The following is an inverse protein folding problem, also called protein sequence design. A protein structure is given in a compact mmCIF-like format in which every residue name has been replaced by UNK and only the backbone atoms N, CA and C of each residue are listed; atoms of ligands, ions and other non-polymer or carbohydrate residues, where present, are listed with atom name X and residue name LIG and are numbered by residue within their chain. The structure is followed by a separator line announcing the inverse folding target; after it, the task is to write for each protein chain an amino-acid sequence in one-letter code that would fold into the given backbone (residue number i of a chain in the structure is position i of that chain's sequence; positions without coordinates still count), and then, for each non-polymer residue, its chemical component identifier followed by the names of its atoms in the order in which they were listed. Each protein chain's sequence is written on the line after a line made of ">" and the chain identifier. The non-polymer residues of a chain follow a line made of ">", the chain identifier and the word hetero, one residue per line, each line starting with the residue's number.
data_IF_867376744760
#
_entry.id   IF_867376744760
#
_cell.length_a   1.000
_cell.length_b   1.000
_cell.length_c   1.000
_cell.angle_alpha   90.00
_cell.angle_beta   90.00
_cell.angle_gamma   90.00
#
_symmetry.space_group_name_H-M   'P 1'
#
loop_
_entity.id
_entity.type
_entity.pdbx_description
1 polymer ?
#
# COMPACT_ATOMS: atom_id res chain seq x y z
N UNK A 1 6.67 1.96 -2.19
CA UNK A 1 7.39 0.90 -2.71
C UNK A 1 7.11 -0.84 -1.93
N UNK A 2 6.51 -1.27 -2.91
CA UNK A 2 6.27 -2.57 -3.06
C UNK A 2 6.96 -3.51 -3.72
N UNK A 3 7.41 -4.31 -3.55
CA UNK A 3 8.41 -5.09 -4.60
C UNK A 3 7.34 -6.37 -4.91
N UNK A 4 6.88 -6.99 -6.02
CA UNK A 4 6.74 -8.39 -5.93
C UNK A 4 7.14 -9.20 -7.14
N UNK A 5 8.57 -9.99 -5.81
CA UNK A 5 9.24 -10.66 -6.66
C UNK A 5 8.47 -12.60 -6.98
N UNK A 6 8.28 -13.15 -8.05
CA UNK A 6 7.89 -14.09 -8.90
C UNK A 6 9.14 -14.91 -9.57
N UNK A 7 9.31 -16.02 -8.36
CA UNK A 7 10.16 -16.99 -8.83
C UNK A 7 9.35 -18.56 -9.36
N UNK A 8 9.60 -18.53 -10.46
CA UNK A 8 8.91 -19.26 -11.57
C UNK A 8 9.66 -20.67 -11.51
N UNK A 9 9.32 -21.83 -11.17
CA UNK A 9 9.68 -23.34 -11.11
C UNK A 9 9.09 -24.03 -12.39
N UNK A 10 9.78 -25.31 -13.01
CA UNK A 10 9.04 -26.07 -13.40
C UNK A 10 9.31 -25.99 -15.01
N UNK A 11 7.82 -25.68 -15.85
CA UNK A 11 8.32 -25.44 -17.54
C UNK A 11 8.58 -23.78 -17.61
N UNK A 12 9.64 -23.58 -18.64
CA UNK A 12 10.05 -22.39 -19.32
C UNK A 12 8.44 -21.54 -19.73
N UNK A 13 8.96 -20.53 -19.10
CA UNK A 13 8.01 -18.97 -20.02
C UNK A 13 8.79 -18.48 -20.95
N UNK A 14 8.13 -17.78 -21.91
CA UNK A 14 8.65 -17.51 -22.64
C UNK A 14 8.69 -15.52 -22.23
N UNK A 15 9.54 -15.52 -22.88
CA UNK A 15 9.50 -13.47 -22.35
C UNK A 15 8.08 -12.76 -22.76
N UNK A 16 7.40 -13.03 -23.50
CA UNK A 16 6.23 -12.11 -23.55
C UNK A 16 5.30 -13.05 -22.24
N UNK A 17 5.30 -14.28 -22.03
CA UNK A 17 4.31 -14.71 -20.75
C UNK A 17 4.95 -14.33 -19.50
N UNK A 18 6.31 -13.87 -19.47
CA UNK A 18 6.67 -13.23 -18.47
C UNK A 18 6.30 -11.73 -17.79
N UNK A 19 6.41 -11.31 -19.69
CA UNK A 19 5.81 -9.66 -19.03
C UNK A 19 4.39 -9.47 -19.04
N UNK A 20 3.55 -10.77 -19.90
CA UNK A 20 2.00 -10.44 -19.63
C UNK A 20 1.84 -11.24 -18.51
N UNK A 21 2.71 -11.77 -16.99
CA UNK A 21 2.49 -11.99 -16.09
C UNK A 21 2.76 -11.06 -14.99
N UNK A 22 3.79 -10.17 -15.54
CA UNK A 22 3.93 -8.96 -14.92
C UNK A 22 3.16 -8.03 -14.93
N UNK A 23 2.68 -7.80 -15.90
CA UNK A 23 1.73 -6.44 -16.42
C UNK A 23 -0.05 -7.04 -15.46
N UNK A 24 -0.22 -8.49 -15.61
CA UNK A 24 -1.23 -8.68 -14.70
C UNK A 24 -1.21 -8.52 -13.36
N UNK A 25 -0.24 -8.77 -12.80
CA UNK A 25 -0.06 -8.63 -11.05
C UNK A 25 -0.03 -7.11 -11.05
N UNK A 26 0.74 -6.74 -11.81
CA UNK A 26 0.66 -4.97 -11.20
C UNK A 26 -0.53 -4.43 -11.79
N UNK A 27 -1.28 -4.61 -12.94
CA UNK A 27 -2.82 -4.14 -12.75
C UNK A 27 -3.68 -4.73 -11.63
N UNK A 28 -3.64 -6.01 -11.01
CA UNK A 28 -4.55 -6.65 -9.93
C UNK A 28 -3.82 -5.76 -8.85
N UNK A 29 -2.83 -5.22 -8.16
CA UNK A 29 -2.31 -4.84 -7.26
C UNK A 29 -2.66 -3.24 -7.34
N UNK A 30 -2.97 -2.40 -7.99
CA UNK A 30 -3.55 -1.29 -8.65
C UNK A 30 -4.42 -0.92 -8.86
N UNK A 31 -5.29 -1.48 -9.33
CA UNK A 31 -6.99 -1.18 -9.32
C UNK A 31 -7.11 -1.46 -7.40
N UNK A 32 -7.84 -0.04 -7.33
CA UNK A 32 -8.51 -0.31 -5.63
C UNK A 32 -9.71 0.70 -5.77
N UNK A 33 -10.67 0.20 -5.33
CA UNK A 33 -11.85 1.18 -5.10
C UNK A 33 -11.72 2.31 -4.31
N UNK A 34 -12.06 3.52 -5.03
CA UNK A 34 -12.23 4.58 -4.11
C UNK A 34 -10.99 5.03 -3.67
N UNK A 35 -9.71 4.96 -4.31
CA UNK A 35 -8.68 5.70 -4.28
C UNK A 35 -8.47 6.92 -5.40
N UNK A 36 -7.93 7.80 -5.05
CA UNK A 36 -7.71 9.46 -6.20
C UNK A 36 -6.56 8.62 -7.64
N UNK A 37 -7.06 8.95 -8.82
CA UNK A 37 -6.25 8.73 -9.53
C UNK A 37 -4.89 9.27 -9.46
N UNK A 38 -4.56 10.01 -9.00
CA UNK A 38 -2.95 10.63 -8.44
C UNK A 38 -2.02 9.89 -7.58
N UNK A 39 -3.04 9.51 -6.99
CA UNK A 39 -2.92 8.55 -5.55
C UNK A 39 -2.30 7.24 -6.18
N UNK A 40 -3.03 7.02 -7.27
CA UNK A 40 -2.85 5.41 -7.79
C UNK A 40 -1.79 5.47 -9.10
N UNK A 41 -1.77 6.69 -9.33
CA UNK A 41 -0.41 6.80 -10.65
C UNK A 41 1.01 7.08 -9.85
N UNK A 42 0.94 7.73 -8.77
CA UNK A 42 1.88 7.40 -7.56
C UNK A 42 2.03 6.21 -6.92
N UNK A 43 1.37 5.66 -6.43
CA UNK A 43 1.37 3.88 -6.60
C UNK A 43 2.04 2.81 -7.05
N UNK A 44 1.24 3.25 -8.56
CA UNK A 44 2.35 2.54 -9.52
C UNK A 44 3.01 2.24 -10.03
N UNK A 45 3.76 4.09 -9.93
CA UNK A 45 5.51 4.02 -10.01
C UNK A 45 6.12 3.59 -8.84
N UNK A 46 5.65 3.38 -7.62
CA UNK A 46 5.93 2.40 -6.58
C UNK A 46 6.10 1.57 -6.20
N UNK A 47 5.27 0.86 -7.09
CA UNK A 47 4.83 -0.71 -7.36
C UNK A 47 5.94 -1.93 -8.12
N UNK A 48 6.65 -2.60 -7.94
CA UNK A 48 7.34 -2.89 -8.89
C UNK A 48 7.28 -4.40 -8.82
N UNK A 49 6.82 -5.27 -10.38
CA UNK A 49 6.68 -6.65 -10.08
C UNK A 49 8.28 -7.13 -11.25
N UNK A 50 8.74 -8.71 -10.67
CA UNK A 50 9.85 -9.08 -11.37
C UNK A 50 9.19 -10.10 -11.29
N UNK A 51 9.70 -11.04 -12.62
CA UNK A 51 9.21 -12.27 -13.06
C UNK A 51 10.26 -12.73 -13.15
N UNK A 52 11.25 -13.99 -12.82
CA UNK A 52 12.36 -14.88 -13.15
C UNK A 52 12.52 -16.06 -12.45
N UNK A 53 13.08 -16.72 -13.35
CA UNK A 53 13.42 -18.04 -12.68
C UNK A 53 14.79 -18.11 -12.24
N UNK A 54 14.47 -19.34 -10.70
CA UNK A 54 16.16 -18.91 -10.46
C UNK A 54 17.23 -20.29 -10.69
N UNK A 55 18.07 -19.83 -10.86
CA UNK A 55 19.67 -21.06 -10.94
C UNK A 55 19.16 -22.56 -10.66
N UNK A 56 18.91 -22.80 -10.03
CA UNK A 56 18.56 -23.70 -8.98
C UNK A 56 17.20 -23.55 -8.59
N UNK A 57 16.52 -24.73 -8.43
CA UNK A 57 15.47 -25.11 -7.34
C UNK A 57 15.61 -26.41 -6.85
N UNK A 58 15.31 -26.89 -5.14
CA UNK A 58 15.31 -27.82 -4.71
C UNK A 58 14.55 -27.96 -3.41
N UNK A 59 13.40 -28.89 -3.38
CA UNK A 59 13.02 -29.54 -2.07
C UNK A 59 13.33 -30.61 -1.87
N UNK A 60 12.90 -31.09 -0.88
CA UNK A 60 13.05 -32.53 -0.43
C UNK A 60 11.92 -33.34 -0.98
N UNK A 61 11.58 -32.92 -1.51
CA UNK A 61 9.94 -33.68 -2.29
C UNK A 61 9.46 -34.10 -3.51
N UNK A 62 9.21 -34.82 -3.71
CA UNK A 62 8.74 -34.75 -5.23
C UNK A 62 8.46 -33.65 -6.20
N UNK A 63 7.81 -32.86 -5.84
CA UNK A 63 7.84 -31.58 -6.31
C UNK A 63 7.40 -30.47 -5.69
N UNK A 64 8.21 -29.17 -5.73
CA UNK A 64 7.76 -27.52 -4.92
C UNK A 64 6.95 -26.73 -5.46
N UNK A 65 6.93 -25.80 -5.28
CA UNK A 65 5.82 -24.83 -5.66
C UNK A 65 6.08 -24.03 -6.82
N UNK A 66 5.26 -24.36 -7.66
CA UNK A 66 5.71 -23.49 -8.86
C UNK A 66 5.86 -22.28 -8.86
N UNK A 67 5.07 -21.41 -8.12
CA UNK A 67 5.62 -19.90 -7.86
C UNK A 67 5.58 -20.06 -6.41
N UNK A 68 6.70 -19.30 -6.45
CA UNK A 68 7.16 -18.13 -5.01
C UNK A 68 6.87 -16.65 -5.56
N UNK A 69 6.20 -16.24 -4.67
CA UNK A 69 5.88 -14.94 -4.04
C UNK A 69 6.35 -14.49 -3.61
N UNK A 70 7.34 -13.30 -3.35
CA UNK A 70 7.27 -12.42 -2.45
C UNK A 70 7.14 -11.08 -2.57
N UNK A 71 6.08 -10.44 -1.61
CA UNK A 71 5.89 -9.43 -1.59
C UNK A 71 6.77 -8.44 -0.65
N UNK A 72 7.56 -7.67 -0.91
CA UNK A 72 7.90 -6.48 0.13
C UNK A 72 7.12 -5.77 0.22
N UNK A 73 6.34 -5.12 1.67
CA UNK A 73 5.92 -3.84 1.75
C UNK A 73 6.52 -3.09 2.95
N UNK A 74 6.67 -1.93 3.17
CA UNK A 74 6.49 -1.16 4.30
C UNK A 74 5.63 -1.82 5.21
N UNK A 75 6.39 -1.97 7.00
CA UNK A 75 6.08 -2.56 8.19
C UNK A 75 4.68 -2.08 8.39
N UNK A 76 4.11 -0.96 7.92
CA UNK A 76 2.90 -0.82 8.47
C UNK A 76 1.61 -1.02 7.72
N UNK A 77 1.79 -1.80 6.64
CA UNK A 77 1.32 -2.34 5.28
C UNK A 77 1.06 -3.75 5.56
N UNK A 78 2.19 -4.52 6.18
CA UNK A 78 2.43 -6.51 6.58
C UNK A 78 1.30 -6.35 8.03
N UNK A 79 -0.07 -5.90 7.71
CA UNK A 79 -1.14 -6.32 8.24
C UNK A 79 -1.64 -7.76 7.91
N UNK A 80 -2.15 -8.34 8.41
CA UNK A 80 -3.15 -9.83 8.47
C UNK A 80 -4.23 -9.25 7.67
N UNK A 81 -4.89 -8.10 7.54
CA UNK A 81 -5.93 -7.47 6.69
C UNK A 81 -5.42 -7.34 5.30
N UNK A 82 -4.01 -6.62 4.93
CA UNK A 82 -3.55 -6.47 3.85
C UNK A 82 -3.26 -7.70 2.94
N UNK A 83 -2.52 -8.69 3.83
CA UNK A 83 -2.61 -9.81 3.46
C UNK A 83 -3.56 -10.79 3.00
N UNK A 84 -4.56 -10.72 3.73
CA UNK A 84 -6.15 -11.46 2.93
C UNK A 84 -6.91 -10.75 1.38
N UNK A 85 -6.08 -8.92 1.86
CA UNK A 85 -6.58 -8.77 0.19
C UNK A 85 -5.65 -8.94 -0.79
N UNK A 86 -4.18 -9.09 -0.52
CA UNK A 86 -3.33 -9.49 -1.48
C UNK A 86 -2.74 -10.10 -1.75
N UNK A 87 -2.89 -11.86 -1.28
CA UNK A 87 -2.62 -12.88 -1.15
C UNK A 87 -3.61 -13.51 -2.74
N UNK A 88 -5.21 -12.77 -1.99
CA UNK A 88 -5.80 -13.38 -3.38
C UNK A 88 -5.72 -13.00 -4.88
N UNK A 89 -5.74 -11.72 -4.54
CA UNK A 89 -5.38 -10.84 -6.38
C UNK A 89 -3.99 -11.71 -6.46
N UNK A 90 -3.23 -11.61 -5.84
CA UNK A 90 -1.69 -12.42 -6.61
C UNK A 90 -2.09 -13.53 -7.24
N UNK A 91 -2.84 -14.47 -6.48
CA UNK A 91 -3.22 -15.73 -7.04
C UNK A 91 -3.96 -16.07 -7.95
N UNK A 92 -5.27 -15.10 -8.21
CA UNK A 92 -6.15 -15.14 -9.53
C UNK A 92 -5.24 -14.47 -10.47
N UNK A 93 -4.10 -13.57 -9.95
CA UNK A 93 -3.56 -13.12 -11.56
C UNK A 93 -2.88 -13.88 -12.39
N UNK A 94 -1.65 -14.76 -11.23
CA UNK A 94 -1.32 -15.82 -11.26
C UNK A 94 -1.61 -17.41 -12.82
N UNK A 95 -2.92 -17.49 -11.75
CA UNK A 95 -4.03 -18.57 -11.79
C UNK A 95 -4.41 -18.16 -13.75
N UNK A 96 -4.84 -16.76 -13.84
CA UNK A 96 -5.22 -16.80 -15.22
C UNK A 96 -4.15 -16.84 -16.11
N UNK A 97 -3.14 -17.02 -15.71
CA UNK A 97 -2.08 -17.64 -16.83
C UNK A 97 -1.81 -19.11 -16.78
N UNK A 98 -2.23 -20.02 -16.12
CA UNK A 98 -2.29 -21.33 -16.32
C UNK A 98 -3.63 -22.20 -16.93
N UNK A 99 -3.21 -23.19 -17.35
CA UNK A 99 -4.28 -23.84 -18.64
C UNK A 99 -5.38 -24.62 -17.95
N UNK A 100 -5.57 -24.48 -16.28
CA UNK A 100 -6.13 -24.76 -15.19
C UNK A 100 -5.58 -23.87 -14.07
N UNK A 101 -6.73 -22.40 -14.56
CA UNK A 101 -6.96 -21.41 -13.35
C UNK A 101 -7.04 -21.85 -11.74
N UNK A 102 -8.22 -22.93 -11.66
CA UNK A 102 -8.59 -23.56 -10.40
C UNK A 102 -7.42 -24.19 -9.64
N UNK A 103 -6.40 -24.69 -10.06
CA UNK A 103 -4.88 -25.33 -9.64
C UNK A 103 -4.57 -24.57 -8.58
N UNK A 104 -4.36 -24.13 -8.07
CA UNK A 104 -4.06 -22.76 -7.60
C UNK A 104 -3.92 -22.50 -5.82
N UNK A 105 -5.56 -22.60 -6.14
CA UNK A 105 -6.43 -22.55 -5.21
C UNK A 105 -6.80 -24.06 -4.54
N UNK A 106 -6.38 -25.10 -5.35
CA UNK A 106 -6.36 -26.50 -4.54
C UNK A 106 -5.33 -27.00 -4.18
N UNK A 107 -4.27 -26.47 -4.72
CA UNK A 107 -3.10 -26.68 -4.48
C UNK A 107 -1.86 -26.00 -4.01
N UNK A 108 -0.79 -26.22 -3.15
CA UNK A 108 -0.09 -25.25 -2.65
C UNK A 108 1.18 -25.29 -3.53
N UNK A 109 0.60 -24.71 -5.12
CA UNK A 109 1.63 -24.09 -6.10
C UNK A 109 2.03 -23.05 -6.76
N UNK A 110 1.51 -22.34 -5.57
CA UNK A 110 1.45 -20.78 -5.57
C UNK A 110 1.31 -20.24 -3.80
N UNK A 111 2.77 -19.98 -3.39
CA UNK A 111 3.30 -19.43 -2.12
C UNK A 111 3.61 -18.17 -1.94
N UNK A 112 3.05 -17.52 -1.71
CA UNK A 112 2.97 -16.09 -1.51
C UNK A 112 3.62 -15.71 0.08
N UNK A 113 4.53 -15.13 0.42
CA UNK A 113 4.96 -14.43 1.23
C UNK A 113 5.04 -12.86 1.08
N UNK A 114 3.98 -11.96 2.39
CA UNK A 114 4.67 -11.14 3.07
C UNK A 114 5.31 -10.53 3.54
N UNK A 115 5.96 -9.70 3.35
CA UNK A 115 7.41 -9.16 4.20
C UNK A 115 7.30 -7.67 4.20
N UNK A 116 6.96 -7.51 5.78
CA UNK A 116 7.25 -5.87 6.12
C UNK A 116 8.13 -5.74 6.43
N UNK A 117 9.03 -4.40 5.71
CA UNK A 117 10.26 -3.87 5.92
C UNK A 117 10.11 -2.98 7.18
N UNK A 118 11.44 -3.51 8.31
CA UNK A 118 11.31 -2.48 9.42
C UNK A 118 11.22 -0.85 9.29
N UNK A 119 10.86 -0.04 10.33
CA UNK A 119 11.29 0.95 9.94
C UNK A 119 13.14 1.63 9.78
N UNK A 120 13.28 2.60 8.72
CA UNK A 120 14.82 2.98 8.19
C UNK A 120 15.32 1.30 7.96
N UNK A 121 14.57 0.60 7.32
CA UNK A 121 15.14 -0.51 6.45
C UNK A 121 14.89 -0.52 5.33
N UNK A 122 13.91 0.98 4.32
CA UNK A 122 13.42 1.40 3.12
C UNK A 122 14.56 2.31 2.67
N UNK A 123 15.09 2.95 1.82
CA UNK A 123 15.54 3.87 1.79
C UNK A 123 15.30 4.27 -0.07
N UNK A 124 15.07 5.61 -0.23
CA UNK A 124 15.16 6.07 -1.24
C UNK A 124 15.95 7.74 -1.26
N UNK A 125 16.67 7.90 -2.84
CA UNK A 125 17.41 9.06 -2.93
C UNK A 125 18.45 8.95 -1.73
N UNK A 126 19.21 8.16 -1.49
CA UNK A 126 20.10 7.92 -1.04
C UNK A 126 19.89 7.82 0.37
N UNK A 127 18.52 7.90 0.91
CA UNK A 127 18.49 7.97 2.79
C UNK A 127 17.70 6.82 3.07
N UNK A 128 17.36 6.18 4.47
CA UNK A 128 16.91 5.90 5.10
C UNK A 128 15.73 6.18 5.58
N UNK A 129 14.43 6.15 5.14
CA UNK A 129 13.48 6.62 4.95
C UNK A 129 12.22 6.22 6.75
N UNK A 130 11.90 7.58 7.02
CA UNK A 130 10.48 7.37 8.05
C UNK A 130 9.72 7.91 7.53
N UNK A 131 8.58 7.13 7.67
CA UNK A 131 6.80 7.99 6.64
C UNK A 131 6.95 8.62 5.22
N UNK A 132 8.49 8.79 5.03
CA UNK A 132 9.06 9.36 3.52
C UNK A 132 8.44 8.17 2.17
N UNK A 133 7.86 6.96 2.77
CA UNK A 133 7.27 6.57 1.48
C UNK A 133 5.85 6.64 1.17
N UNK A 134 5.20 7.03 2.67
CA UNK A 134 3.54 7.34 2.73
C UNK A 134 3.54 9.29 2.09
N UNK A 135 4.56 9.64 2.01
CA UNK A 135 4.72 11.18 1.84
C UNK A 135 4.90 10.90 0.29
N UNK A 136 5.90 9.90 -0.10
CA UNK A 136 6.40 10.01 -1.69
C UNK A 136 4.67 9.47 -2.36
N UNK A 137 3.96 8.27 -1.85
CA UNK A 137 2.81 7.86 -2.70
C UNK A 137 1.69 8.94 -2.62
N UNK A 138 1.81 9.09 -1.38
CA UNK A 138 0.45 10.30 -1.29
C UNK A 138 0.85 11.83 -1.66
N UNK A 139 2.06 12.33 -2.09
CA UNK A 139 2.62 13.53 -2.27
C UNK A 139 1.97 14.45 -3.52
N UNK A 140 1.17 13.24 -4.47
CA UNK A 140 0.33 14.45 -5.56
C UNK A 140 -1.04 14.41 -4.81
N UNK A 141 -1.74 14.01 -4.16
CA UNK A 141 -2.76 14.08 -3.11
C UNK A 141 -2.56 15.48 -2.09
N UNK A 142 -1.61 15.34 -0.90
CA UNK A 142 -0.95 16.21 -0.11
C UNK A 142 -1.08 17.21 -0.25
N UNK A 143 -2.23 18.38 0.52
CA UNK A 143 -2.09 19.72 0.24
C UNK A 143 -2.82 20.25 -1.05
N UNK A 144 -3.56 18.99 -1.68
CA UNK A 144 -4.54 19.76 -2.63
C UNK A 144 -5.63 19.98 -1.91
N UNK A 145 -6.37 20.73 -1.95
CA UNK A 145 -7.92 21.04 -1.64
C UNK A 145 -9.22 20.37 -2.35
N UNK A 146 -9.07 19.05 -1.67
CA UNK A 146 -10.24 17.98 -1.79
C UNK A 146 -11.18 18.85 -1.42
N UNK A 147 -12.10 19.07 -2.49
CA UNK A 147 -13.57 19.50 -2.31
C UNK A 147 -14.11 18.42 -2.19
N UNK A 148 -14.35 17.46 -2.66
CA UNK A 148 -15.15 16.17 -2.54
C UNK A 148 -15.64 16.12 -1.03
N UNK A 149 -16.95 15.64 -0.50
CA UNK A 149 -17.54 15.95 0.03
C UNK A 149 -17.59 14.27 0.22
N UNK A 150 -17.13 14.22 2.06
CA UNK A 150 -17.02 13.05 2.14
C UNK A 150 -18.91 12.31 2.27
N UNK A 151 -18.97 11.39 1.85
CA UNK A 151 -19.96 10.33 1.98
C UNK A 151 -20.81 10.17 3.55
N UNK A 152 -21.85 9.88 3.23
CA UNK A 152 -23.10 10.25 4.89
C UNK A 152 -22.48 8.85 6.13
N UNK A 153 -21.89 8.85 7.00
CA UNK A 153 -20.95 8.44 8.02
C UNK A 153 -19.50 7.92 7.83
N UNK A 154 -18.65 9.13 6.60
CA UNK A 154 -17.60 8.65 6.09
C UNK A 154 -16.91 10.14 6.81
N UNK A 155 -15.47 9.63 6.77
CA UNK A 155 -14.72 10.75 6.42
C UNK A 155 -13.30 10.90 5.71
N UNK A 156 -12.57 11.65 4.86
CA UNK A 156 -11.83 11.55 3.69
C UNK A 156 -10.61 11.54 5.09
N UNK A 157 -9.07 10.52 4.66
CA UNK A 157 -7.98 10.79 5.20
C UNK A 157 -7.10 11.98 4.56
N UNK A 158 -7.06 12.70 5.26
CA UNK A 158 -6.48 13.99 4.52
C UNK A 158 -4.86 13.71 4.02
N UNK A 159 -4.17 12.83 3.88
CA UNK A 159 -2.94 12.00 3.48
C UNK A 159 -3.21 11.75 2.23
N UNK A 160 -3.98 10.78 2.42
CA UNK A 160 -4.08 9.76 0.79
C UNK A 160 -5.08 10.14 0.22
N UNK A 161 -6.85 10.26 0.82
CA UNK A 161 -7.92 10.95 0.23
C UNK A 161 -8.77 9.80 0.05
N UNK A 162 -8.25 8.55 0.45
CA UNK A 162 -9.11 7.69 1.23
C UNK A 162 -10.27 7.56 1.90
N UNK A 163 -11.74 7.18 1.65
CA UNK A 163 -13.05 7.44 2.48
C UNK A 163 -12.92 6.55 3.24
N UNK A 164 -12.96 6.86 4.98
CA UNK A 164 -12.74 5.82 5.66
C UNK A 164 -14.03 6.00 6.75
N UNK A 165 -14.27 4.90 7.15
CA UNK A 165 -16.04 4.65 7.74
C UNK A 165 -15.61 5.49 9.59
N UNK A 166 -16.23 6.40 10.06
CA UNK A 166 -15.99 6.96 10.98
C UNK A 166 -16.48 6.14 11.78
N UNK A 167 -17.63 5.53 11.86
CA UNK A 167 -17.74 4.65 12.68
C UNK A 167 -16.91 3.38 13.62
N UNK A 168 -16.13 2.71 12.23
CA UNK A 168 -15.45 2.05 12.13
C UNK A 168 -13.67 2.39 12.77
N UNK A 169 -13.50 3.51 12.51
CA UNK A 169 -12.53 4.15 12.56
C UNK A 169 -11.62 4.22 13.97
N UNK A 170 -10.51 3.72 14.05
CA UNK A 170 -9.89 3.31 15.17
C UNK A 170 -8.43 4.07 15.27
N UNK A 171 -8.02 4.27 13.94
CA UNK A 171 -7.02 5.19 13.71
C UNK A 171 -7.37 6.26 13.80
N UNK A 172 -6.89 7.52 14.98
CA UNK A 172 -7.68 8.77 14.99
C UNK A 172 -6.71 9.50 15.41
N UNK A 173 -6.93 11.24 14.63
CA UNK A 173 -5.87 12.07 15.74
C UNK A 173 -6.49 13.35 15.69
N UNK A 174 -6.49 14.19 17.07
CA UNK A 174 -7.04 15.36 17.59
C UNK A 174 -6.03 16.58 17.06
N UNK A 175 -6.34 17.21 16.26
CA UNK A 175 -5.28 18.52 15.36
C UNK A 175 -6.32 19.67 15.40
N UNK A 176 -5.94 20.82 16.00
CA UNK A 176 -6.43 21.97 15.96
C UNK A 176 -8.14 21.89 16.19
N UNK A 177 -8.31 21.08 17.29
CA UNK A 177 -10.02 20.71 17.58
C UNK A 177 -10.94 20.19 17.07
N UNK A 178 -10.29 19.31 16.09
CA UNK A 178 -10.44 18.94 15.07
C UNK A 178 -10.04 16.87 14.90
N UNK A 179 -10.91 16.11 15.30
CA UNK A 179 -10.98 14.68 15.03
C UNK A 179 -10.47 14.10 13.48
N UNK A 180 -9.47 13.90 13.09
CA UNK A 180 -9.44 13.08 11.66
C UNK A 180 -9.22 11.96 12.03
N UNK A 181 -9.70 10.94 10.93
CA UNK A 181 -9.84 9.47 10.67
C UNK A 181 -8.98 8.96 9.98
N UNK A 182 -8.47 8.23 9.69
CA UNK A 182 -7.08 7.90 8.78
C UNK A 182 -6.98 6.39 8.51
N UNK A 183 -6.60 6.19 7.15
CA UNK A 183 -7.08 4.65 6.62
C UNK A 183 -5.73 3.52 6.80
N UNK A 184 -4.97 4.49 7.37
CA UNK A 184 -3.58 3.35 8.01
C UNK A 184 -2.57 4.33 9.14
N UNK A 185 -2.27 3.54 9.99
CA UNK A 185 -1.35 4.19 10.90
C UNK A 185 -0.23 4.72 10.24
N UNK A 186 0.00 4.31 9.18
CA UNK A 186 1.11 4.98 8.58
C UNK A 186 0.41 6.85 7.91
N UNK A 187 -0.38 6.96 7.61
CA UNK A 187 -1.09 8.04 7.28
C UNK A 187 -1.32 8.80 8.42
N UNK A 188 -1.93 8.77 9.58
CA UNK A 188 -2.20 9.18 10.94
C UNK A 188 -0.50 9.32 11.35
N UNK A 189 0.52 8.64 11.33
CA UNK A 189 2.14 9.05 11.13
C UNK A 189 2.63 10.56 10.92
N UNK A 190 2.23 10.67 9.53
CA UNK A 190 2.97 11.55 8.50
C UNK A 190 1.82 12.88 8.98
N UNK A 191 0.56 12.95 9.15
CA UNK A 191 0.31 13.93 10.15
C UNK A 191 0.82 14.64 11.43
N UNK A 192 1.16 13.18 12.07
CA UNK A 192 1.87 13.50 13.78
C UNK A 192 3.12 14.25 13.28
N UNK A 193 3.77 13.30 12.58
CA UNK A 193 5.00 14.35 12.53
C UNK A 193 5.22 15.62 11.91
N UNK A 194 3.91 16.17 11.02
CA UNK A 194 4.14 17.49 10.44
C UNK A 194 3.48 18.35 11.44
N UNK A 195 2.89 18.19 12.41
CA UNK A 195 2.17 18.95 13.53
C UNK A 195 3.43 18.77 14.54
N UNK A 196 4.59 18.00 14.62
CA UNK A 196 5.10 17.58 15.34
C UNK A 196 6.76 19.58 14.82
N UNK A 197 6.47 19.03 13.83
CA UNK A 197 7.66 19.88 12.84
C UNK A 197 6.95 21.47 12.91
N UNK A 198 5.54 21.88 13.07
CA UNK A 198 4.91 23.03 13.15
C UNK A 198 3.84 23.56 14.59
N UNK A 199 5.27 23.81 15.55
CA UNK A 199 3.56 24.17 17.01
C UNK A 199 3.45 25.29 17.04
N UNK A 200 3.55 25.75 15.88
CA UNK A 200 3.11 27.42 15.52
C UNK A 200 1.83 27.95 15.17
N UNK A 201 1.46 27.41 13.83
CA UNK A 201 0.15 27.72 13.67
C UNK A 201 -1.18 27.67 14.41
N UNK A 202 -1.28 26.72 15.87
CA UNK A 202 -2.30 27.44 16.55
C UNK A 202 -2.51 28.19 17.53
N UNK A 203 -1.88 29.77 17.25
CA UNK A 203 -2.03 30.79 18.03
C UNK A 203 -2.41 32.05 17.32
N UNK A 204 -3.66 31.93 16.87
CA UNK A 204 -3.98 32.96 16.04
C UNK A 204 -5.70 33.28 16.75
N UNK A 205 -5.53 33.96 17.53
CA UNK A 205 -7.17 33.92 18.10
C UNK A 205 -7.52 34.62 18.92
N UNK A 206 -7.02 35.26 20.27
CA UNK A 206 -7.19 35.71 21.39
C UNK A 206 -7.54 37.04 21.07
N UNK A 207 -8.74 37.20 20.07
CA UNK A 207 -9.17 38.84 20.11
C UNK A 207 -9.63 38.89 21.37
N UNK A 208 -9.21 39.88 22.02
CA UNK A 208 -9.29 40.88 23.56
C UNK A 208 -10.49 41.86 23.15
N UNK A 209 -11.67 41.42 23.59
CA UNK A 209 -12.95 42.74 23.63
C UNK A 209 -12.79 43.04 25.04
N UNK A 210 -11.78 44.58 24.82
CA UNK A 210 -11.54 46.01 26.02
C UNK A 210 -13.19 46.61 24.93
N UNK A 211 -13.95 46.53 25.57
CA UNK A 211 -14.90 47.58 25.59
C UNK A 211 -16.00 47.71 27.21
N UNK A 212 -15.61 48.50 27.98
CA UNK A 212 -15.82 50.18 28.26
C UNK A 212 -17.44 50.14 28.98
N UNK A 213 -17.71 50.63 30.08
CA UNK A 213 -19.05 51.24 29.93
C UNK A 213 -18.86 51.01 32.09
#
# INVERSE_FOLDING_TARGET
>A
MMTVEVSVAGRPMTVEQEHDLADRLLRALTEAEQTPESTIESARELIHVLVGRPRAWATGGPAGPRYLVRVTVPGAWATAEFARTVVPLITDAIAGTEPDPTRLRREPHCVAQLIGLREHHVGTLGRATTSALTRLMTGGYRGVDDERTAPTGGAIDPVCGMVVDRATATITLIHDGVQHAFCSASCRKVVLEDVSMDPGAGSGGASGAAQQG
#
